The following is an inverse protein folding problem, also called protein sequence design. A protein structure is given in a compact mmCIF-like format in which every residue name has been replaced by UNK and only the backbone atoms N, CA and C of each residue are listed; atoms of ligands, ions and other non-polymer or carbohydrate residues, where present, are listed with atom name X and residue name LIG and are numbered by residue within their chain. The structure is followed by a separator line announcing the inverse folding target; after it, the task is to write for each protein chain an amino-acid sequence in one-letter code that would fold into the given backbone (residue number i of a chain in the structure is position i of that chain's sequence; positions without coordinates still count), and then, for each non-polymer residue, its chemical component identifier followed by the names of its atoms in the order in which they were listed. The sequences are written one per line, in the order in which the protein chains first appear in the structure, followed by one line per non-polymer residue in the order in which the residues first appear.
data_IF_147180645784
#
_entry.id   IF_147180645784
#
_cell.length_a   1.000
_cell.length_b   1.000
_cell.length_c   1.000
_cell.angle_alpha   90.00
_cell.angle_beta   90.00
_cell.angle_gamma   90.00
#
_symmetry.space_group_name_H-M   'P 1'
#
loop_
_entity.id
_entity.type
_entity.pdbx_description
1 polymer ?
#
# COMPACT_ATOMS: atom_id res chain seq x y z
N UNK A 1 22.17 -4.25 19.24
CA UNK A 1 20.88 -3.93 19.60
C UNK A 1 20.15 -4.73 18.47
N UNK A 2 19.23 -5.78 18.58
CA UNK A 2 18.18 -5.55 17.49
C UNK A 2 16.87 -4.92 17.82
N UNK A 3 16.99 -4.15 16.50
CA UNK A 3 15.99 -2.93 16.18
C UNK A 3 14.60 -3.08 17.01
N UNK A 4 14.25 -2.55 17.80
CA UNK A 4 12.92 -2.72 18.73
C UNK A 4 11.54 -3.00 17.70
N UNK A 5 11.73 -2.46 16.30
CA UNK A 5 10.66 -3.01 15.24
C UNK A 5 10.48 -3.34 14.19
N UNK A 6 9.88 -4.12 13.44
CA UNK A 6 10.40 -5.55 12.60
C UNK A 6 9.43 -4.57 11.03
N UNK A 7 9.83 -5.26 10.16
CA UNK A 7 9.18 -5.06 8.78
C UNK A 7 7.90 -5.95 7.96
N UNK A 8 6.56 -5.92 8.09
CA UNK A 8 6.12 -7.09 7.65
C UNK A 8 6.04 -6.42 5.99
N UNK A 9 6.36 -7.87 5.05
CA UNK A 9 6.19 -7.10 3.58
C UNK A 9 4.79 -8.40 3.27
N UNK A 10 4.14 -7.54 2.63
CA UNK A 10 2.96 -7.79 1.95
C UNK A 10 2.75 -8.06 0.62
N UNK A 11 3.02 -9.21 -0.05
CA UNK A 11 3.43 -8.42 -2.15
C UNK A 11 2.38 -8.85 -2.21
N UNK A 12 1.79 -8.19 -3.77
CA UNK A 12 0.76 -8.22 -4.60
C UNK A 12 0.17 -9.47 -4.94
N UNK A 13 -1.26 -9.54 -5.89
CA UNK A 13 -1.73 -10.46 -6.57
C UNK A 13 -0.67 -11.24 -7.48
N UNK A 14 -1.16 -12.44 -7.38
CA UNK A 14 0.29 -13.36 -8.77
C UNK A 14 1.88 -13.33 -8.07
N UNK A 15 2.09 -12.85 -7.27
CA UNK A 15 3.69 -12.55 -6.38
C UNK A 15 3.80 -13.39 -5.24
N UNK A 16 4.85 -13.69 -5.20
CA UNK A 16 5.61 -14.56 -3.67
C UNK A 16 6.28 -13.32 -3.25
N UNK A 17 6.58 -13.14 -1.90
CA UNK A 17 7.10 -12.11 -1.06
C UNK A 17 8.60 -12.37 -1.69
N UNK A 18 9.35 -13.35 -2.15
CA UNK A 18 10.54 -13.43 -2.96
C UNK A 18 10.74 -12.10 -4.03
N UNK A 19 9.68 -11.35 -4.23
CA UNK A 19 9.53 -10.29 -5.31
C UNK A 19 10.49 -9.13 -4.26
N UNK A 20 10.34 -8.89 -3.19
CA UNK A 20 11.07 -8.42 -2.23
C UNK A 20 12.83 -8.41 -1.72
N UNK A 21 13.08 -9.40 -2.59
CA UNK A 21 14.44 -10.19 -1.68
C UNK A 21 15.26 -8.92 -1.75
N UNK A 22 15.43 -7.81 -2.69
CA UNK A 22 16.59 -6.83 -3.29
C UNK A 22 16.41 -6.09 -1.92
N UNK A 23 15.37 -5.79 -1.61
CA UNK A 23 14.98 -4.79 -0.73
C UNK A 23 15.38 -5.29 0.46
N UNK A 24 14.79 -6.50 0.83
CA UNK A 24 15.19 -6.65 2.09
C UNK A 24 16.26 -7.31 2.31
N UNK A 25 17.27 -7.69 1.58
CA UNK A 25 18.72 -7.88 1.92
C UNK A 25 19.51 -6.77 2.17
N UNK A 26 18.99 -5.62 1.63
CA UNK A 26 19.80 -4.25 2.06
C UNK A 26 18.99 -4.15 3.19
N UNK A 27 17.88 -4.15 3.57
CA UNK A 27 17.80 -3.36 5.38
C UNK A 27 18.17 -4.36 6.57
N UNK A 28 17.79 -5.65 5.48
CA UNK A 28 18.74 -6.55 6.46
C UNK A 28 20.36 -6.57 6.98
N UNK A 29 20.71 -6.69 5.95
CA UNK A 29 22.52 -6.65 5.95
C UNK A 29 23.15 -5.56 5.88
N UNK A 30 22.41 -4.08 6.02
CA UNK A 30 22.96 -2.93 5.81
C UNK A 30 22.42 -1.78 7.36
N UNK A 31 21.03 -2.54 7.40
CA UNK A 31 20.41 -1.51 8.22
C UNK A 31 20.08 -2.56 9.25
N UNK A 32 20.66 -3.99 9.67
CA UNK A 32 19.97 -4.43 10.59
C UNK A 32 18.47 -4.35 10.92
N UNK A 33 17.91 -4.19 10.14
CA UNK A 33 16.04 -4.46 10.38
C UNK A 33 15.62 -5.99 10.51
N UNK A 34 14.74 -5.94 11.07
CA UNK A 34 14.04 -7.89 11.07
C UNK A 34 12.79 -7.37 9.80
N UNK A 35 13.33 -8.33 8.73
CA UNK A 35 12.15 -8.06 7.65
C UNK A 35 11.46 -9.37 7.69
N UNK A 36 9.87 -9.31 8.24
CA UNK A 36 8.99 -10.56 7.61
C UNK A 36 8.50 -10.43 6.44
N UNK A 37 8.92 -11.45 5.47
CA UNK A 37 8.01 -11.62 4.21
C UNK A 37 6.70 -12.89 4.48
N UNK A 38 5.75 -12.13 4.29
CA UNK A 38 4.33 -12.69 4.03
C UNK A 38 4.25 -13.24 2.90
N UNK A 39 3.82 -14.76 2.48
CA UNK A 39 3.09 -15.63 1.76
C UNK A 39 1.63 -15.48 1.50
N UNK A 40 0.89 -15.25 0.56
CA UNK A 40 -0.65 -14.74 1.17
C UNK A 40 -1.28 -16.31 0.27
N UNK A 41 -1.66 -16.49 1.07
CA UNK A 41 -2.38 -17.99 0.76
C UNK A 41 -3.06 -18.16 -0.41
N UNK A 42 -3.55 -17.18 -1.16
CA UNK A 42 -4.33 -16.90 -2.53
C UNK A 42 -3.90 -17.07 -3.37
N UNK A 43 -2.13 -16.58 -3.27
CA UNK A 43 -1.29 -16.83 -4.60
C UNK A 43 -0.29 -18.46 -4.56
N UNK A 44 -1.23 -19.20 -3.75
CA UNK A 44 -0.90 -20.70 -3.74
C UNK A 44 -1.06 -21.84 -4.16
N UNK A 45 -1.45 -21.77 -5.06
CA UNK A 45 -2.47 -22.58 -5.86
C UNK A 45 -3.57 -23.18 -5.47
N UNK A 46 -3.93 -22.23 -4.59
CA UNK A 46 -5.55 -22.95 -3.78
C UNK A 46 -6.96 -21.74 -4.08
N UNK A 47 -7.56 -22.34 -5.41
CA UNK A 47 -8.69 -21.81 -5.82
C UNK A 47 -9.69 -21.41 -4.75
N UNK A 48 -9.56 -21.74 -3.74
CA UNK A 48 -10.68 -21.63 -2.73
C UNK A 48 -10.25 -20.80 -1.10
N UNK A 49 -8.86 -20.33 -1.58
CA UNK A 49 -8.10 -19.37 -0.48
C UNK A 49 -8.76 -17.90 -0.61
N UNK A 50 -9.28 -17.26 0.63
CA UNK A 50 -9.84 -16.22 0.34
C UNK A 50 -9.37 -15.00 0.87
N UNK A 51 -9.93 -13.93 0.81
CA UNK A 51 -9.48 -12.08 1.55
C UNK A 51 -9.45 -13.04 2.82
N UNK A 52 -9.88 -13.42 3.89
CA UNK A 52 -9.71 -13.19 4.85
C UNK A 52 -8.71 -14.60 5.46
N UNK A 53 -8.08 -15.28 4.33
CA UNK A 53 -6.78 -16.50 4.62
C UNK A 53 -5.80 -15.43 4.44
N UNK A 54 -5.51 -14.62 3.72
CA UNK A 54 -4.54 -13.34 3.35
C UNK A 54 -4.94 -12.68 4.63
N UNK A 55 -5.87 -12.05 5.29
CA UNK A 55 -5.59 -11.59 6.36
C UNK A 55 -4.92 -11.56 7.62
N UNK A 56 -6.11 -13.20 7.37
CA UNK A 56 -5.36 -13.81 8.49
C UNK A 56 -3.50 -13.82 8.87
N UNK A 57 -2.90 -14.32 7.80
CA UNK A 57 -1.64 -14.59 7.49
C UNK A 57 -0.62 -13.41 7.84
N UNK A 58 -1.20 -12.03 7.37
CA UNK A 58 -0.47 -10.88 7.94
C UNK A 58 -0.53 -10.63 9.31
N UNK A 59 -1.99 -10.72 9.55
CA UNK A 59 -2.46 -10.46 11.10
C UNK A 59 -1.66 -11.52 11.83
N UNK A 60 -1.29 -13.06 11.32
CA UNK A 60 -0.22 -13.69 11.98
C UNK A 60 1.01 -13.32 12.34
N UNK A 61 1.56 -12.31 11.38
CA UNK A 61 3.04 -12.16 11.26
C UNK A 61 2.93 -10.74 11.88
N UNK A 62 2.00 -9.70 11.98
CA UNK A 62 2.17 -8.92 13.05
C UNK A 62 1.93 -9.18 14.38
N UNK A 63 1.12 -10.16 14.72
CA UNK A 63 0.70 -10.93 16.10
C UNK A 63 2.07 -11.18 16.54
N UNK A 64 2.96 -12.23 15.98
CA UNK A 64 4.38 -12.77 16.74
C UNK A 64 5.23 -12.10 17.38
N UNK A 65 5.34 -10.60 16.28
CA UNK A 65 6.19 -9.84 16.65
C UNK A 65 5.62 -8.77 17.51
N UNK A 66 4.16 -8.21 17.65
CA UNK A 66 3.54 -7.34 18.57
C UNK A 66 4.01 -8.48 19.76
N UNK A 67 3.42 -9.70 20.32
CA UNK A 67 3.43 -10.32 21.20
C UNK A 67 5.50 -10.19 21.91
N UNK A 68 6.43 -10.31 21.43
CA UNK A 68 7.61 -10.12 21.40
C UNK A 68 7.82 -8.86 22.10
N UNK A 69 6.66 -7.80 21.45
CA UNK A 69 7.33 -6.17 22.53
C UNK A 69 7.69 -5.42 21.10
N UNK A 70 7.74 -5.78 20.04
CA UNK A 70 8.04 -5.07 18.70
C UNK A 70 6.95 -4.48 18.07
N UNK A 71 7.08 -3.04 17.78
CA UNK A 71 6.30 -2.45 16.48
C UNK A 71 6.59 -2.69 15.27
N UNK A 72 5.60 -2.95 14.66
CA UNK A 72 5.30 -3.14 13.17
C UNK A 72 5.50 -2.34 12.55
N UNK A 73 5.84 -2.19 11.37
CA UNK A 73 5.46 -1.33 9.97
C UNK A 73 4.98 -2.36 9.01
N UNK A 74 3.90 -2.16 8.05
CA UNK A 74 3.02 -3.15 7.15
C UNK A 74 3.98 -2.07 5.79
N UNK A 75 4.81 -3.30 5.15
CA UNK A 75 5.02 -2.55 3.62
C UNK A 75 4.16 -3.43 2.65
N UNK A 76 3.56 -2.42 1.98
CA UNK A 76 2.59 -3.75 1.02
C UNK A 76 2.74 -2.84 -0.37
N UNK A 77 2.26 -4.17 -1.81
CA UNK A 77 2.25 -3.41 -2.87
C UNK A 77 0.80 -4.26 -3.59
N UNK A 78 0.32 -3.49 -4.07
CA UNK A 78 -0.85 -3.75 -5.27
C UNK A 78 -1.72 -4.27 -4.12
N UNK A 79 -2.29 -5.18 -4.94
CA UNK A 79 -3.64 -5.84 -4.32
C UNK A 79 -3.14 -6.18 -2.06
N UNK A 80 -1.85 -6.31 -2.22
CA UNK A 80 -1.50 -6.03 -0.67
C UNK A 80 -1.70 -5.19 0.45
N UNK A 81 -2.01 -4.16 -0.55
CA UNK A 81 -2.24 -2.94 -0.25
C UNK A 81 -3.75 -3.15 0.66
N UNK A 82 -5.10 -3.64 0.10
CA UNK A 82 -5.92 -4.65 0.54
C UNK A 82 -6.39 -5.08 2.02
N UNK A 83 -5.06 -6.13 2.01
CA UNK A 83 -5.06 -7.14 2.79
C UNK A 83 -3.87 -6.57 3.56
N UNK A 84 -2.97 -5.60 3.44
CA UNK A 84 -1.75 -4.71 4.82
C UNK A 84 -3.20 -3.86 5.63
N UNK A 85 -3.81 -3.48 5.02
CA UNK A 85 -4.58 -2.18 5.52
C UNK A 85 -5.72 -2.86 6.46
N UNK A 86 -6.20 -4.10 6.03
CA UNK A 86 -7.05 -5.11 6.22
C UNK A 86 -6.58 -5.49 7.73
N UNK A 87 -5.48 -6.12 7.85
CA UNK A 87 -4.71 -6.66 8.80
C UNK A 87 -4.50 -6.21 9.95
N UNK A 88 -4.24 -4.52 9.90
CA UNK A 88 -3.34 -3.90 10.62
C UNK A 88 -4.98 -3.36 11.88
N UNK A 89 -6.43 -3.56 11.87
CA UNK A 89 -7.36 -4.24 12.50
C UNK A 89 -7.29 -4.05 13.99
N UNK A 90 -6.58 -3.44 14.97
CA UNK A 90 -6.24 -4.03 16.59
C UNK A 90 -5.49 -3.86 16.92
N UNK A 91 -4.21 -4.07 16.06
CA UNK A 91 -2.95 -4.09 15.97
C UNK A 91 -2.45 -2.28 16.66
N UNK A 92 -2.84 -0.97 16.33
CA UNK A 92 -2.94 0.27 16.21
C UNK A 92 -2.28 0.62 17.94
N UNK A 93 -1.87 1.15 18.36
CA UNK A 93 -1.63 1.85 19.98
C UNK A 93 -3.02 2.80 20.20
N UNK A 94 -3.43 2.67 21.45
CA UNK A 94 -4.42 2.84 21.90
C UNK A 94 -4.66 4.20 21.45
N UNK A 95 -5.34 5.36 21.58
CA UNK A 95 -5.26 7.21 21.94
C UNK A 95 -5.12 6.94 23.06
N UNK A 96 -3.92 8.11 23.76
CA UNK A 96 -3.72 8.38 25.00
C UNK A 96 -4.79 8.63 25.52
N UNK A 97 -5.56 8.18 26.26
CA UNK A 97 -6.39 9.22 27.12
C UNK A 97 -5.93 10.21 28.06
N UNK A 98 -5.85 11.72 27.33
CA UNK A 98 -5.48 12.26 28.28
C UNK A 98 -6.28 12.93 29.89
N UNK A 99 -5.48 12.23 30.30
CA UNK A 99 -5.54 12.80 31.72
C UNK A 99 -5.73 13.53 32.31
N UNK A 100 -6.53 15.05 31.63
CA UNK A 100 -6.46 16.25 32.15
C UNK A 100 -7.41 15.87 33.80
N UNK A 101 -7.12 15.52 34.52
CA UNK A 101 -7.78 15.19 36.19
C UNK A 101 -6.57 14.49 37.08
N UNK A 102 -6.22 15.59 38.30
CA UNK A 102 -5.41 14.74 39.32
C UNK A 102 -6.60 13.96 39.91
N UNK A 103 -6.10 12.89 40.66
CA UNK A 103 -6.75 12.01 41.23
C UNK A 103 -5.80 11.32 42.21
N UNK A 104 -5.09 12.05 43.15
CA UNK A 104 -4.30 11.31 44.29
C UNK A 104 -4.76 10.22 44.79
N UNK A 105 -4.78 9.05 44.12
CA UNK A 105 -5.28 7.59 44.68
C UNK A 105 -3.60 6.92 44.65
N UNK A 106 -3.72 6.39 46.07
CA UNK A 106 -2.26 5.74 46.76
C UNK A 106 -1.82 4.31 45.68
N UNK A 107 -0.50 4.11 45.58
CA UNK A 107 0.03 2.99 44.80
C UNK A 107 -0.29 1.42 45.69
N UNK A 108 -1.35 0.85 45.47
CA UNK A 108 -1.81 -0.90 46.13
C UNK A 108 -1.52 -1.50 45.20
N UNK A 109 -0.99 -2.63 45.21
CA UNK A 109 -0.40 -3.92 44.36
C UNK A 109 0.78 -3.76 43.59
N UNK A 110 1.48 -4.08 43.22
CA UNK A 110 2.33 -4.99 42.57
C UNK A 110 1.22 -5.68 40.83
N UNK A 111 1.47 -4.29 40.12
CA UNK A 111 0.99 -5.22 38.65
C UNK A 111 2.67 -5.56 38.52
N UNK A 112 2.78 -6.90 38.26
CA UNK A 112 3.72 -7.30 37.06
C UNK A 112 3.42 -6.80 35.89
N UNK A 113 4.65 -6.08 35.64
CA UNK A 113 5.08 -5.28 34.25
C UNK A 113 5.07 -6.51 33.16
N UNK A 114 4.00 -6.39 32.60
CA UNK A 114 3.55 -7.07 31.69
C UNK A 114 4.34 -6.84 30.42
N UNK A 115 5.05 -7.54 29.79
CA UNK A 115 6.30 -7.17 28.75
C UNK A 115 5.40 -5.92 27.88
N UNK A 116 5.86 -4.69 27.47
CA UNK A 116 5.04 -3.79 26.69
C UNK A 116 4.54 -4.89 25.06
N UNK A 117 2.92 -4.96 25.29
CA UNK A 117 3.11 -5.36 24.08
C UNK A 117 3.10 -4.41 22.69
N UNK A 118 4.09 -4.70 21.71
CA UNK A 118 4.34 -3.73 20.41
C UNK A 118 3.34 -3.61 19.46
N UNK A 119 2.77 -2.61 18.81
CA UNK A 119 2.08 -2.06 17.86
C UNK A 119 2.34 -1.91 16.40
N UNK A 120 1.16 -1.83 16.21
CA UNK A 120 1.43 -1.22 13.87
C UNK A 120 1.86 0.19 14.54
N UNK A 121 2.99 0.76 13.83
CA UNK A 121 2.89 2.15 13.59
C UNK A 121 3.09 2.70 12.60
N UNK A 122 3.05 2.07 11.68
CA UNK A 122 2.94 2.52 10.27
C UNK A 122 2.36 1.43 9.06
N UNK A 123 2.19 2.32 7.76
CA UNK A 123 2.20 1.30 6.94
C UNK A 123 2.35 1.83 5.30
N UNK A 124 3.24 1.44 4.64
CA UNK A 124 4.06 1.46 3.64
C UNK A 124 3.46 1.44 2.49
N UNK A 125 2.35 1.88 1.81
CA UNK A 125 1.54 1.13 0.42
C UNK A 125 2.67 1.70 -0.89
N UNK A 126 3.21 0.35 -1.83
CA UNK A 126 3.54 0.89 -2.56
C UNK A 126 2.60 0.01 -4.46
N UNK A 127 2.54 1.39 -4.44
CA UNK A 127 1.74 1.02 -6.02
C UNK A 127 0.60 0.41 -6.05
N UNK A 128 -0.08 1.01 -4.98
CA UNK A 128 -1.69 0.19 -4.60
C UNK A 128 -2.56 1.20 -4.41
N UNK A 129 -4.14 0.69 -4.22
CA UNK A 129 -5.42 1.62 -3.33
C UNK A 129 -5.22 1.77 -2.05
N UNK A 130 -5.96 2.58 -1.75
CA UNK A 130 -6.12 2.67 -0.48
C UNK A 130 -7.94 1.77 -0.15
N UNK A 131 -7.52 0.23 0.90
CA UNK A 131 -8.79 -0.21 1.04
C UNK A 131 -9.54 0.80 2.03
N UNK A 132 -10.92 0.51 1.44
CA UNK A 132 -12.14 0.93 2.38
C UNK A 132 -12.87 -0.07 2.92
N UNK A 133 -13.44 0.09 4.32
CA UNK A 133 -13.94 -1.25 5.44
C UNK A 133 -15.59 -0.99 4.69
N UNK A 134 -15.85 -2.71 4.75
CA UNK A 134 -16.68 -3.06 3.77
C UNK A 134 -16.85 -3.16 2.16
N UNK A 135 -15.67 -3.04 2.10
CA UNK A 135 -15.21 -2.80 0.18
C UNK A 135 -14.39 -4.25 -0.17
N UNK A 136 -14.53 -4.92 -1.34
CA UNK A 136 -13.76 -5.87 -2.00
C UNK A 136 -12.95 -5.55 -2.36
N UNK A 137 -11.82 -5.99 -3.39
CA UNK A 137 -10.92 -5.26 -3.77
C UNK A 137 -11.44 -5.29 -5.43
N UNK A 138 -12.23 -5.96 -5.76
CA UNK A 138 -13.04 -5.51 -7.04
C UNK A 138 -13.95 -4.64 -7.11
N UNK A 139 -14.74 -4.37 -6.12
CA UNK A 139 -15.26 -2.93 -5.71
C UNK A 139 -15.06 -1.24 -5.98
N UNK A 140 -13.56 -1.76 -5.84
CA UNK A 140 -12.79 -0.59 -6.42
C UNK A 140 -12.65 -0.04 -8.21
N UNK A 141 -13.13 -1.54 -8.01
CA UNK A 141 -13.39 -1.62 -10.03
C UNK A 141 -14.75 -1.62 -10.37
N UNK A 142 -15.58 -0.79 -9.43
CA UNK A 142 -17.15 -1.39 -9.45
C UNK A 142 -17.83 -2.74 -10.46
N UNK A 143 -16.84 -3.77 -9.54
CA UNK A 143 -17.21 -4.90 -10.21
C UNK A 143 -16.64 -5.32 -11.61
N UNK A 144 -16.59 -4.49 -12.49
CA UNK A 144 -15.81 -4.59 -13.81
C UNK A 144 -14.91 -4.70 -14.22
N UNK A 145 -14.50 -6.19 -14.60
CA UNK A 145 -13.07 -7.13 -14.61
C UNK A 145 -12.43 -6.17 -15.54
N UNK A 146 -11.28 -5.47 -14.89
CA UNK A 146 -10.26 -4.57 -15.84
C UNK A 146 -9.54 -5.38 -16.59
N UNK A 147 -9.17 -5.03 -17.94
CA UNK A 147 -8.89 -5.60 -19.04
C UNK A 147 -7.69 -6.41 -19.25
N UNK A 148 -6.23 -6.35 -18.15
CA UNK A 148 -5.55 -7.24 -17.66
C UNK A 148 -5.55 -8.44 -17.21
N UNK A 149 -6.73 -9.20 -16.79
CA UNK A 149 -6.97 -10.41 -16.08
C UNK A 149 -8.37 -10.32 -16.55
N UNK A 150 -8.37 -12.04 -16.58
CA UNK A 150 -10.07 -12.85 -17.16
C UNK A 150 -10.35 -13.16 -15.90
N UNK A 151 -11.53 -13.31 -15.35
CA UNK A 151 -12.30 -14.43 -14.30
C UNK A 151 -12.21 -15.81 -15.14
N UNK A 152 -11.47 -16.62 -14.52
CA UNK A 152 -11.84 -18.10 -15.10
C UNK A 152 -12.55 -18.98 -13.96
N UNK A 153 -13.52 -19.11 -14.10
CA UNK A 153 -14.46 -19.87 -13.69
C UNK A 153 -14.76 -20.94 -13.12
N UNK A 154 -13.84 -21.51 -14.16
CA UNK A 154 -13.63 -23.31 -14.12
C UNK A 154 -12.63 -23.74 -13.27
N UNK A 155 -11.09 -22.93 -13.34
CA UNK A 155 -9.95 -22.81 -12.29
C UNK A 155 -10.52 -22.25 -11.03
N UNK A 156 -11.21 -21.13 -11.01
CA UNK A 156 -11.02 -20.34 -9.74
C UNK A 156 -9.89 -19.30 -9.52
N UNK A 157 -9.47 -18.99 -10.57
CA UNK A 157 -8.43 -17.96 -10.97
C UNK A 157 -8.88 -17.15 -11.84
N UNK A 158 -7.54 -15.88 -11.18
CA UNK A 158 -7.88 -14.41 -12.20
C UNK A 158 -6.79 -15.02 -12.76
N UNK A 159 -6.77 -15.34 -14.48
CA UNK A 159 -6.04 -15.12 -15.28
C UNK A 159 -4.94 -14.11 -15.92
N UNK A 160 -3.95 -13.98 -15.68
CA UNK A 160 -3.26 -12.37 -16.93
C UNK A 160 -3.67 -12.66 -18.13
N UNK A 161 -4.12 -11.67 -18.59
CA UNK A 161 -4.20 -11.47 -19.97
C UNK A 161 -3.39 -10.50 -20.74
N UNK A 162 -2.64 -9.61 -20.22
CA UNK A 162 -1.12 -9.47 -20.49
C UNK A 162 0.35 -9.93 -20.48
N UNK A 163 0.75 -8.96 -20.96
CA UNK A 163 2.37 -9.83 -20.99
C UNK A 163 3.18 -9.15 -19.66
N UNK A 164 3.46 -10.02 -18.42
CA UNK A 164 3.34 -9.30 -17.36
C UNK A 164 5.12 -8.47 -17.43
N UNK A 165 5.63 -8.59 -18.29
CA UNK A 165 7.22 -8.13 -18.38
C UNK A 165 6.35 -6.33 -18.98
N UNK A 166 5.59 -6.26 -19.74
CA UNK A 166 5.03 -5.02 -20.13
C UNK A 166 4.41 -4.31 -19.12
N UNK A 167 3.57 -5.48 -18.57
CA UNK A 167 2.68 -4.81 -17.34
C UNK A 167 3.23 -3.98 -16.15
N UNK A 168 4.17 -5.14 -15.17
CA UNK A 168 4.37 -4.95 -13.95
C UNK A 168 6.37 -4.65 -14.09
N UNK A 169 6.62 -4.66 -15.38
CA UNK A 169 8.01 -4.85 -15.12
C UNK A 169 9.21 -3.84 -16.83
N UNK A 170 8.16 -3.07 -17.02
CA UNK A 170 8.70 -2.52 -18.29
C UNK A 170 9.91 -1.71 -18.06
N UNK A 171 10.12 -1.65 -16.79
CA UNK A 171 11.67 -0.75 -16.37
C UNK A 171 12.91 -1.19 -15.97
N UNK A 172 12.24 -2.76 -16.41
CA UNK A 172 14.16 -4.32 -15.65
C UNK A 172 14.46 -4.20 -17.03
N UNK A 173 15.41 -4.26 -17.10
CA UNK A 173 16.34 -5.48 -18.34
C UNK A 173 15.60 -6.50 -18.71
N UNK A 174 15.71 -6.57 -19.75
CA UNK A 174 14.75 -7.53 -20.19
C UNK A 174 15.48 -9.47 -19.92
N UNK A 175 15.86 -9.88 -19.26
CA UNK A 175 16.29 -11.08 -18.75
C UNK A 175 15.68 -10.54 -17.27
N UNK A 176 15.90 -10.20 -16.64
CA UNK A 176 15.03 -9.56 -15.22
C UNK A 176 13.95 -9.62 -14.86
N UNK A 177 13.36 -8.77 -16.17
CA UNK A 177 11.68 -9.10 -16.78
C UNK A 177 11.12 -10.39 -16.66
N UNK A 178 12.14 -11.04 -17.82
CA UNK A 178 11.87 -12.40 -17.95
C UNK A 178 11.75 -13.56 -16.50
N UNK A 179 13.06 -12.98 -15.79
CA UNK A 179 12.74 -14.16 -14.66
C UNK A 179 11.81 -13.49 -13.83
N UNK A 180 11.45 -12.34 -13.49
CA UNK A 180 10.22 -11.37 -12.79
C UNK A 180 8.91 -12.34 -13.40
N UNK A 181 9.15 -12.34 -14.37
CA UNK A 181 7.70 -13.32 -14.75
C UNK A 181 7.26 -14.06 -14.83
N UNK A 182 8.59 -15.35 -14.88
CA UNK A 182 8.80 -16.74 -14.35
C UNK A 182 8.48 -17.35 -12.62
N UNK A 183 8.53 -16.27 -12.16
CA UNK A 183 8.05 -15.92 -10.73
C UNK A 183 6.86 -16.05 -10.57
N UNK A 184 5.91 -15.52 -11.09
CA UNK A 184 4.64 -15.22 -11.09
C UNK A 184 3.94 -16.80 -10.52
N UNK A 185 2.97 -16.20 -9.42
CA UNK A 185 1.92 -17.52 -9.64
C UNK A 185 0.71 -17.22 -9.46
N UNK A 186 -0.44 -17.92 -9.63
CA UNK A 186 -1.89 -17.60 -9.44
C UNK A 186 -2.47 -16.67 -8.49
N UNK A 187 -3.56 -16.11 -8.87
CA UNK A 187 -4.45 -15.83 -8.19
C UNK A 187 -6.20 -15.95 -7.84
N UNK A 188 -6.32 -16.79 -6.66
CA UNK A 188 -7.56 -16.70 -6.38
C UNK A 188 -8.92 -15.29 -6.56
N UNK A 189 -10.06 -16.07 -7.49
CA UNK A 189 -10.82 -14.84 -7.81
C UNK A 189 -11.67 -14.84 -6.32
N UNK A 190 -12.20 -15.84 -5.31
CA UNK A 190 -12.75 -15.25 -4.32
C UNK A 190 -11.76 -14.49 -3.29
N UNK A 191 -10.79 -14.39 -3.54
CA UNK A 191 -10.01 -13.37 -2.95
C UNK A 191 -10.17 -12.08 -3.16
N UNK A 192 -10.80 -11.94 -4.51
CA UNK A 192 -10.49 -10.63 -5.56
C UNK A 192 -12.20 -10.01 -4.96
N UNK A 193 -13.55 -10.95 -5.05
CA UNK A 193 -14.69 -10.99 -5.31
C UNK A 193 -15.30 -11.03 -3.82
N UNK A 194 -14.82 -11.69 -2.95
CA UNK A 194 -15.44 -11.97 -1.73
C UNK A 194 -14.75 -11.33 -0.38
N UNK A 195 -15.23 -11.36 0.71
CA UNK A 195 -14.26 -10.78 1.87
C UNK A 195 -14.85 -9.59 2.60
N UNK A 196 -15.85 -8.71 1.86
CA UNK A 196 -15.97 -7.60 1.88
C UNK A 196 -15.89 -7.25 3.90
N UNK A 197 -16.35 -8.06 4.81
CA UNK A 197 -16.65 -8.20 5.97
C UNK A 197 -15.34 -8.16 6.90
N UNK A 198 -14.34 -8.83 6.47
CA UNK A 198 -12.75 -8.82 6.32
C UNK A 198 -12.10 -7.88 6.37
N UNK A 199 -12.13 -6.76 4.99
CA UNK A 199 -11.80 -5.46 5.01
C UNK A 199 -11.72 -4.35 5.85
N UNK A 200 -10.99 -3.94 6.04
CA UNK A 200 -10.90 -2.45 6.97
C UNK A 200 -10.06 -1.30 6.39
N UNK A 201 -10.07 -0.25 6.79
CA UNK A 201 -9.23 1.24 6.78
C UNK A 201 -8.54 1.63 7.90
N UNK A 202 -7.04 0.74 7.54
CA UNK A 202 -6.39 0.57 8.90
C UNK A 202 -5.58 2.21 8.75
N UNK A 203 -5.67 2.89 6.92
CA UNK A 203 -4.75 3.92 7.30
C UNK A 203 -5.43 4.96 8.07
N UNK A 204 -6.67 4.90 8.66
CA UNK A 204 -7.03 5.84 9.85
C UNK A 204 -6.70 5.61 11.64
N UNK A 205 -5.87 4.26 11.21
CA UNK A 205 -5.36 4.02 12.56
C UNK A 205 -4.34 4.70 12.79
N UNK A 206 -3.50 4.71 11.66
CA UNK A 206 -1.67 4.61 11.69
C UNK A 206 -1.88 5.61 10.72
N UNK A 207 -0.52 6.37 10.54
CA UNK A 207 0.49 7.17 9.70
C UNK A 207 0.28 6.05 8.44
N UNK A 208 0.81 6.78 7.11
CA UNK A 208 0.98 6.36 5.95
C UNK A 208 2.10 6.80 5.26
N UNK A 209 2.79 6.02 4.62
CA UNK A 209 3.92 7.08 3.63
C UNK A 209 3.70 5.96 2.53
N UNK A 210 2.77 6.71 1.40
CA UNK A 210 2.96 6.22 0.37
C UNK A 210 3.72 6.30 -1.22
N UNK A 211 4.52 4.93 -1.27
CA UNK A 211 5.20 5.03 -2.36
C UNK A 211 4.16 5.01 -3.92
N UNK A 212 4.05 6.06 -4.48
CA UNK A 212 3.39 6.22 -5.80
C UNK A 212 4.34 5.77 -7.04
N UNK A 213 3.97 5.01 -8.36
CA UNK A 213 5.01 4.35 -9.51
C UNK A 213 4.21 5.48 -10.75
N UNK A 214 5.21 6.36 -11.15
CA UNK A 214 4.52 6.81 -12.27
C UNK A 214 4.31 6.41 -13.67
N UNK A 215 4.54 5.87 -13.77
CA UNK A 215 5.08 4.77 -15.08
C UNK A 215 4.30 3.67 -15.08
N UNK A 216 3.43 3.42 -14.01
CA UNK A 216 2.79 2.25 -13.70
C UNK A 216 1.17 1.97 -14.87
N UNK A 217 1.35 0.94 -15.30
CA UNK A 217 0.18 0.43 -16.34
C UNK A 217 -0.35 -0.84 -16.05
N UNK A 218 -0.51 -0.73 -14.54
CA UNK A 218 -1.42 -1.73 -13.54
C UNK A 218 -2.47 -0.74 -12.90
N UNK A 219 -1.91 0.42 -12.03
CA UNK A 219 -2.86 1.62 -11.31
C UNK A 219 -2.02 2.44 -12.03
N UNK A 220 -2.94 2.87 -12.83
CA UNK A 220 -2.07 4.71 -13.75
C UNK A 220 -2.07 5.22 -12.56
N UNK A 221 -1.09 6.34 -12.32
CA UNK A 221 -0.67 7.57 -11.51
C UNK A 221 -1.64 8.04 -11.02
N UNK A 222 -2.74 9.06 -12.10
CA UNK A 222 -3.55 9.36 -11.86
C UNK A 222 -4.57 9.32 -10.93
N UNK A 223 -4.75 8.02 -10.73
CA UNK A 223 -5.71 6.94 -9.75
C UNK A 223 -4.93 6.46 -8.50
N UNK A 224 -3.57 6.48 -8.29
CA UNK A 224 -2.89 6.67 -7.08
C UNK A 224 -2.99 7.99 -6.56
N UNK A 225 -2.35 9.14 -7.19
CA UNK A 225 -3.08 10.83 -6.89
C UNK A 225 -4.48 10.91 -5.95
N UNK A 226 -5.18 10.57 -6.99
CA UNK A 226 -6.71 10.88 -6.80
C UNK A 226 -6.91 10.44 -5.05
N UNK A 227 -6.80 8.92 -5.12
CA UNK A 227 -7.01 8.46 -4.28
C UNK A 227 -6.34 8.93 -2.75
N UNK A 228 -5.39 9.23 -3.01
CA UNK A 228 -4.44 9.62 -1.93
C UNK A 228 -4.82 10.86 -1.45
N UNK A 229 -5.71 11.66 -2.47
CA UNK A 229 -6.29 12.97 -1.90
C UNK A 229 -7.16 12.79 -1.70
N UNK A 230 -8.32 11.82 -1.73
CA UNK A 230 -9.77 11.61 -1.01
C UNK A 230 -9.12 10.83 0.15
N UNK A 231 -8.17 10.00 0.40
CA UNK A 231 -8.35 9.54 1.95
C UNK A 231 -7.64 10.73 2.84
N UNK A 232 -6.83 11.91 2.59
CA UNK A 232 -6.42 12.97 2.87
C UNK A 232 -7.46 13.51 3.59
N UNK A 233 -8.63 13.58 2.71
CA UNK A 233 -10.00 14.62 2.74
C UNK A 233 -10.74 13.64 4.14
N UNK A 234 -10.60 12.50 4.28
CA UNK A 234 -11.30 11.67 5.23
C UNK A 234 -10.84 11.56 6.23
N UNK A 235 -9.62 12.04 6.45
CA UNK A 235 -8.93 12.14 8.30
C UNK A 235 -7.75 10.91 8.04
N UNK A 236 -6.99 11.03 6.66
CA UNK A 236 -6.45 10.15 6.28
C UNK A 236 -4.77 10.53 6.49
N UNK A 237 -3.74 10.15 7.71
CA UNK A 237 -2.86 11.19 7.57
C UNK A 237 -1.35 10.50 6.56
N UNK A 238 -1.20 11.10 5.18
CA UNK A 238 -0.52 10.82 3.96
C UNK A 238 0.41 11.19 4.10
N UNK A 239 1.84 10.52 4.04
CA UNK A 239 2.94 11.40 3.16
C UNK A 239 2.99 10.71 1.74
N UNK A 240 3.55 11.34 1.02
CA UNK A 240 3.66 10.92 -0.53
C UNK A 240 4.82 11.37 -1.37
N UNK A 241 5.63 10.17 -1.83
CA UNK A 241 6.73 10.60 -2.57
C UNK A 241 6.35 9.42 -3.84
N UNK A 242 6.91 9.89 -5.01
CA UNK A 242 6.54 8.89 -6.28
C UNK A 242 7.98 8.51 -6.65
N UNK A 243 7.89 7.58 -7.55
CA UNK A 243 9.06 7.45 -7.84
C UNK A 243 8.49 6.80 -9.66
N UNK A 244 9.78 7.78 -10.56
CA UNK A 244 9.61 7.23 -11.70
C UNK A 244 9.66 5.72 -12.06
N UNK A 245 8.60 4.62 -12.16
CA UNK A 245 9.44 3.57 -12.47
C UNK A 245 7.65 2.38 -12.64
N UNK A 246 8.07 1.56 -13.46
CA UNK A 246 6.91 0.60 -13.46
C UNK A 246 5.84 0.19 -11.94
N UNK A 247 5.07 -0.61 -12.21
CA UNK A 247 4.23 -1.22 -11.05
C UNK A 247 5.03 -1.91 -10.01
N UNK A 248 6.87 -2.50 -10.30
CA UNK A 248 7.22 -2.85 -9.15
C UNK A 248 8.52 -2.26 -8.85
N UNK A 249 8.55 -1.07 -8.09
CA UNK A 249 10.13 -0.80 -7.99
C UNK A 249 11.25 -1.32 -6.85
N UNK A 250 10.35 -2.06 -6.30
CA UNK A 250 11.36 -2.63 -5.06
C UNK A 250 11.84 -3.44 -6.30
N UNK A 251 11.72 -3.69 -7.24
CA UNK A 251 12.81 -4.68 -8.72
C UNK A 251 13.28 -3.61 -9.32
N UNK A 252 13.45 -3.25 -9.93
CA UNK A 252 14.17 -1.65 -10.63
C UNK A 252 14.83 -0.67 -9.65
N UNK A 253 14.27 -0.08 -8.84
CA UNK A 253 14.83 0.82 -7.98
C UNK A 253 14.89 0.48 -6.68
N UNK A 254 15.66 -0.72 -6.46
CA UNK A 254 15.63 -1.32 -5.02
C UNK A 254 16.40 -0.36 -3.73
N UNK A 255 17.57 0.58 -3.94
CA UNK A 255 18.15 1.66 -3.34
C UNK A 255 17.37 2.64 -3.09
N UNK A 256 16.30 3.05 -3.94
CA UNK A 256 15.17 4.06 -3.46
C UNK A 256 14.13 4.05 -2.77
N UNK A 257 13.80 2.79 -2.73
CA UNK A 257 12.61 2.30 -2.05
C UNK A 257 13.09 1.96 -0.53
N UNK A 258 14.85 1.23 -0.72
CA UNK A 258 14.59 1.56 1.11
C UNK A 258 15.41 2.38 1.52
N UNK A 259 15.16 3.98 0.48
CA UNK A 259 16.06 4.72 1.25
C UNK A 259 14.19 5.65 1.66
N UNK A 260 13.42 5.38 0.96
CA UNK A 260 11.77 6.05 1.37
C UNK A 260 11.44 5.16 2.79
N UNK A 261 11.85 3.68 2.40
CA UNK A 261 11.80 2.98 4.09
C UNK A 261 12.12 3.35 5.01
N UNK A 262 13.42 3.55 5.26
CA UNK A 262 13.83 4.17 6.30
C UNK A 262 13.57 4.89 6.84
N UNK A 263 12.99 6.50 5.60
CA UNK A 263 12.53 7.67 6.04
C UNK A 263 11.75 7.65 6.59
N UNK A 264 9.99 6.60 6.22
CA UNK A 264 9.11 6.12 7.05
C UNK A 264 9.41 5.42 8.41
N UNK A 265 10.42 4.84 7.96
CA UNK A 265 10.67 4.41 9.58
C UNK A 265 11.05 5.39 10.71
N UNK A 266 12.06 6.34 10.51
CA UNK A 266 12.33 7.50 11.20
C UNK A 266 11.01 7.56 11.50
N UNK A 267 10.42 8.58 10.39
CA UNK A 267 9.02 9.44 10.94
C UNK A 267 8.18 8.35 11.72
N UNK A 268 7.81 6.66 12.17
CA UNK A 268 7.37 6.26 12.52
C UNK A 268 7.52 5.62 13.49
N UNK A 269 8.91 6.18 14.34
CA UNK A 269 9.71 5.16 15.41
C UNK A 269 10.31 6.59 16.20
N UNK A 270 10.74 7.33 15.52
CA UNK A 270 11.44 9.14 15.95
C UNK A 270 12.90 8.28 16.28
N UNK A 271 12.84 7.01 15.85
CA UNK A 271 14.82 6.46 15.34
C UNK A 271 15.13 6.23 14.31
N UNK A 272 16.25 6.16 13.75
CA UNK A 272 17.20 5.97 12.66
C UNK A 272 17.46 5.06 12.97
N UNK A 273 17.03 4.09 11.57
CA UNK A 273 17.90 2.70 11.48
C UNK A 273 19.03 2.67 11.93
N UNK A 274 19.91 3.36 11.31
CA UNK A 274 21.53 3.55 11.28
C UNK A 274 21.74 4.84 11.41
N UNK A 275 22.94 5.99 11.81
CA UNK A 275 23.86 6.57 11.46
C UNK A 275 24.93 6.42 10.22
N UNK A 276 24.36 6.56 9.16
CA UNK A 276 25.50 6.30 7.97
C UNK A 276 25.59 7.59 7.37
N UNK A 277 26.82 8.08 7.01
CA UNK A 277 27.20 9.43 6.37
C UNK A 277 25.89 8.96 4.79
N UNK A 278 25.52 8.59 4.35
CA UNK A 278 24.68 8.37 2.92
C UNK A 278 22.96 8.75 3.80
N UNK A 279 22.86 8.57 4.75
CA UNK A 279 21.42 9.03 4.83
C UNK A 279 21.45 10.39 5.37
N UNK A 280 22.34 10.74 5.84
CA UNK A 280 22.24 12.61 6.16
C UNK A 280 22.20 13.14 5.49
N UNK A 281 22.69 12.91 3.92
CA UNK A 281 22.91 13.65 2.19
C UNK A 281 21.03 13.92 1.97
N UNK A 282 20.31 12.53 2.56
CA UNK A 282 18.75 13.01 1.90
C UNK A 282 18.11 13.50 2.68
N UNK A 283 18.22 13.14 3.98
CA UNK A 283 17.66 13.58 5.44
C UNK A 283 18.12 15.55 4.72
N UNK A 284 18.61 15.87 4.38
CA UNK A 284 18.68 17.53 4.03
C UNK A 284 18.49 18.15 3.04
N UNK A 285 17.65 17.46 1.61
CA UNK A 285 17.31 17.66 0.81
C UNK A 285 15.74 18.33 1.69
N UNK A 286 15.76 19.42 1.36
CA UNK A 286 14.31 20.04 1.19
C UNK A 286 13.06 19.44 0.88
N UNK A 287 12.75 19.09 1.42
CA UNK A 287 10.80 18.72 1.19
C UNK A 287 10.36 19.37 0.05
N UNK A 288 10.33 19.46 -1.10
CA UNK A 288 9.56 20.25 -2.04
C UNK A 288 7.85 19.73 -2.03
N UNK A 289 6.80 20.59 -1.24
CA UNK A 289 6.10 20.37 -1.45
C UNK A 289 5.35 20.98 -2.81
N UNK A 290 4.85 19.67 -3.97
CA UNK A 290 4.06 20.08 -4.67
C UNK A 290 2.96 21.57 -4.45
N UNK A 291 3.56 22.70 -4.85
CA UNK A 291 3.07 23.47 -5.69
C UNK A 291 2.12 22.92 -6.42
N UNK A 292 0.80 23.50 -6.27
CA UNK A 292 -0.30 23.28 -7.36
C UNK A 292 0.31 24.70 -8.72
N UNK A 293 0.95 23.59 -9.14
CA UNK A 293 0.78 24.49 -10.78
C UNK A 293 2.52 24.29 -11.62
N UNK A 294 2.04 23.35 -12.05
CA UNK A 294 3.12 23.16 -13.35
C UNK A 294 2.49 22.00 -14.14
N UNK A 295 1.19 22.18 -15.04
CA UNK A 295 1.01 21.51 -16.39
C UNK A 295 1.83 21.19 -17.28
N UNK A 296 3.22 21.42 -17.51
CA UNK A 296 3.83 20.73 -18.00
C UNK A 296 2.55 20.59 -19.71
N UNK A 297 3.28 21.53 -20.84
CA UNK A 297 2.39 21.49 -21.58
C UNK A 297 3.68 20.59 -22.87
N UNK A 298 3.14 19.57 -23.27
CA UNK A 298 3.56 18.64 -24.09
C UNK A 298 3.38 18.94 -25.51
N UNK A 299 4.45 19.40 -26.36
CA UNK A 299 4.71 20.02 -27.49
C UNK A 299 4.20 18.32 -28.65
N UNK A 300 3.05 19.33 -29.43
CA UNK A 300 2.16 18.30 -29.92
C UNK A 300 2.68 17.55 -31.31
N UNK A 301 2.17 16.16 -31.10
CA UNK A 301 2.73 15.35 -32.41
C UNK A 301 0.73 14.80 -33.35
N UNK A 302 0.57 15.57 -34.37
CA UNK A 302 -0.57 15.76 -34.93
C UNK A 302 -1.36 14.46 -35.48
N UNK A 303 -0.42 13.29 -35.79
CA UNK A 303 -1.13 12.08 -36.26
C UNK A 303 -1.36 11.00 -35.07
N UNK A 304 -1.15 11.60 -33.83
CA UNK A 304 -1.59 10.00 -32.76
C UNK A 304 -2.71 10.41 -32.19
N UNK A 305 -3.96 11.33 -32.55
CA UNK A 305 -4.77 12.18 -31.37
C UNK A 305 -6.17 11.26 -31.37
N UNK A 306 -6.51 10.17 -32.28
CA UNK A 306 -7.61 9.15 -32.26
C UNK A 306 -8.27 8.32 -31.21
N UNK A 307 -6.70 7.72 -31.12
CA UNK A 307 -6.61 6.62 -30.09
C UNK A 307 -6.25 7.02 -28.72
N UNK A 308 -5.88 7.86 -28.63
CA UNK A 308 -5.22 8.51 -27.07
C UNK A 308 -6.94 9.13 -26.44
N UNK A 309 -7.16 9.85 -27.37
CA UNK A 309 -8.36 10.67 -26.67
C UNK A 309 -9.12 10.17 -26.41
N UNK A 310 -9.71 8.63 -26.89
CA UNK A 310 -10.75 7.79 -26.39
C UNK A 310 -10.74 7.20 -25.19
N UNK A 311 -9.31 6.93 -24.98
CA UNK A 311 -8.61 6.27 -23.55
C UNK A 311 -8.90 7.13 -22.55
N UNK A 312 -8.42 8.77 -23.14
CA UNK A 312 -8.29 9.18 -21.70
C UNK A 312 -9.88 9.64 -21.44
N UNK A 313 -10.97 9.68 -22.29
CA UNK A 313 -12.18 9.70 -22.09
C UNK A 313 -12.99 9.30 -21.14
N UNK A 314 -12.47 7.26 -21.43
CA UNK A 314 -12.87 6.27 -20.90
C UNK A 314 -12.10 6.20 -19.46
N UNK A 315 -10.84 6.96 -19.16
CA UNK A 315 -10.52 7.10 -17.75
C UNK A 315 -11.25 7.64 -17.02
N UNK A 316 -11.50 9.35 -17.82
CA UNK A 316 -11.99 10.13 -16.79
C UNK A 316 -13.44 9.86 -16.25
N UNK A 317 -14.10 9.05 -17.50
CA UNK A 317 -15.11 8.64 -16.99
C UNK A 317 -15.59 7.67 -15.71
N UNK A 318 -14.34 6.88 -16.07
CA UNK A 318 -14.04 5.84 -14.67
C UNK A 318 -14.00 6.33 -13.36
N UNK A 319 -13.03 7.34 -13.31
CA UNK A 319 -12.62 7.96 -12.06
C UNK A 319 -13.75 8.75 -11.54
N UNK A 320 -14.70 9.53 -12.75
CA UNK A 320 -16.05 10.02 -12.04
C UNK A 320 -16.93 9.37 -11.61
N UNK A 321 -17.29 8.03 -12.16
CA UNK A 321 -17.92 7.15 -11.56
C UNK A 321 -17.19 6.46 -10.13
N UNK A 322 -16.12 6.31 -10.39
CA UNK A 322 -15.53 5.98 -9.00
C UNK A 322 -15.64 6.61 -7.87
N UNK A 323 -15.45 8.07 -7.83
CA UNK A 323 -15.73 9.26 -6.92
C UNK A 323 -17.24 9.35 -6.25
N UNK A 324 -18.19 8.96 -7.75
CA UNK A 324 -19.76 9.00 -6.84
C UNK A 324 -19.89 8.01 -6.14
N UNK A 325 -19.39 6.77 -6.88
CA UNK A 325 -19.26 5.40 -5.55
C UNK A 325 -19.22 5.60 -4.56
N UNK A 326 -17.49 6.13 -4.47
CA UNK A 326 -17.05 6.40 -3.39
C UNK A 326 -17.96 7.72 -2.40
N UNK A 327 -18.37 8.42 -3.26
CA UNK A 327 -19.43 9.22 -2.38
C UNK A 327 -21.10 8.93 -1.87
N UNK A 328 -21.23 7.91 -2.40
CA UNK A 328 -22.48 7.21 -2.01
C UNK A 328 -22.32 6.55 -0.89
N UNK A 329 -20.98 5.71 -0.80
CA UNK A 329 -20.53 5.03 0.36
C UNK A 329 -20.40 5.83 1.59
N UNK A 330 -19.86 6.92 1.41
CA UNK A 330 -19.49 7.82 2.70
C UNK A 330 -20.73 8.52 3.16
N UNK A 331 -21.61 8.49 2.58
CA UNK A 331 -23.00 9.47 3.26
C UNK A 331 -23.50 8.89 4.72
N UNK A 332 -22.53 7.79 4.87
CA UNK A 332 -22.56 7.46 6.48
C UNK A 332 -21.57 8.61 7.46
N UNK A 333 -20.37 8.96 6.95
CA UNK A 333 -19.18 9.79 7.37
C UNK A 333 -19.95 10.90 7.07
N UNK A 334 -20.58 11.72 7.93
CA UNK A 334 -20.36 13.39 8.02
C UNK A 334 -19.16 13.91 7.48
N UNK A 335 -19.13 14.15 6.04
CA UNK A 335 -17.69 14.43 4.95
C UNK A 335 -18.19 16.08 3.99
N UNK A 336 -17.89 16.67 4.36
CA UNK A 336 -18.59 18.00 3.62
C UNK A 336 -17.96 17.49 1.81
N UNK A 337 -19.37 17.00 1.06
CA UNK A 337 -19.11 16.54 -0.16
C UNK A 337 -18.35 17.96 -1.02
N UNK A 338 -18.85 18.86 -1.07
CA UNK A 338 -17.70 20.30 -2.06
C UNK A 338 -16.56 20.81 -2.22
N UNK A 339 -16.14 19.69 -1.10
CA UNK A 339 -14.28 19.43 -1.42
C UNK A 339 -13.73 18.39 -2.42
N UNK A 340 -14.41 17.40 -2.32
CA UNK A 340 -14.29 16.32 -3.52
C UNK A 340 -14.96 16.56 -4.52
N UNK A 341 -15.83 17.53 -4.62
CA UNK A 341 -16.68 18.24 -6.27
C UNK A 341 -15.24 19.05 -6.84
N UNK A 342 -14.94 19.90 -6.00
CA UNK A 342 -13.27 20.94 -6.47
C UNK A 342 -12.23 20.40 -6.82
N UNK A 343 -12.26 18.98 -6.16
CA UNK A 343 -10.79 18.01 -6.71
C UNK A 343 -10.70 17.69 -8.08
N UNK A 344 -12.46 17.04 -8.41
CA UNK A 344 -12.40 16.56 -9.42
C UNK A 344 -12.28 17.72 -10.73
N UNK A 345 -13.00 18.92 -10.81
CA UNK A 345 -13.08 19.91 -11.31
C UNK A 345 -11.69 20.23 -11.85
N UNK A 346 -10.40 20.07 -11.26
CA UNK A 346 -8.89 20.26 -11.11
C UNK A 346 -8.27 19.74 -11.77
N UNK A 347 -8.59 18.03 -11.98
CA UNK A 347 -8.34 16.76 -13.05
C UNK A 347 -8.57 17.05 -13.90
#
# INVERSE_FOLDING_TARGET
MSSKTSLVFVPGAWHKPSCYSKVMEQLQNQHHLTCIPVTLPTTMDDPMASFKDDVDAVRGAIRQETEKGRDVIVITHSYGGTVGNSAVKGFSRPPELSTSGQSSVSPSTSRERNAETGHVVGIIPIATGFCFTGLTFMDHFLNITPPFFRVNKKTGYADLTVRPQKFFYHDLPPAEADHATSMLTTQSLKALFEGREYSYSGWLDVPVWFIGTVEDQGLPILVQRAQIGMVRVLGGRVVYTELKTSHSPFLSQPKQVVQIVLQAFESFTGTRADDTPETLELANRPFIPLKSQELVSVPGDKDGLDTLGRCKSVQRENLQSMFRYYALLSQGLHVQFSALLDILDNI
#
